data_IF_642786641031
#
_entry.id   IF_642786641031
#
_cell.length_a   1.000
_cell.length_b   1.000
_cell.length_c   1.000
_cell.angle_alpha   90.00
_cell.angle_beta   90.00
_cell.angle_gamma   90.00
#
_symmetry.space_group_name_H-M   'P 1'
#
loop_
_entity.id
_entity.type
_entity.pdbx_description
1 polymer ?
#
# COMPACT_ATOMS: atom_id res chain seq x y z
N UNK A 1 -7.14 -0.57 -1.20
CA UNK A 1 -6.29 -0.56 -2.51
C UNK A 1 -5.53 0.52 -2.04
N UNK A 2 -3.75 -0.32 -2.40
CA UNK A 2 -2.42 0.71 -1.97
C UNK A 2 -1.95 1.60 -3.36
N UNK A 3 -1.90 3.04 -2.81
CA UNK A 3 -0.67 3.31 -4.21
C UNK A 3 0.37 3.57 -3.43
N UNK A 4 1.50 2.88 -5.15
CA UNK A 4 2.90 3.51 -4.27
C UNK A 4 3.45 3.99 -5.34
N UNK A 5 4.82 4.33 -5.21
CA UNK A 5 5.27 5.96 -6.33
C UNK A 5 6.97 4.83 -6.53
N UNK A 6 6.80 5.24 -7.72
CA UNK A 6 8.16 4.20 -7.87
C UNK A 6 9.41 5.35 -7.94
N UNK A 7 10.76 4.90 -8.26
CA UNK A 7 11.92 5.40 -8.14
C UNK A 7 11.76 6.84 -9.47
N UNK A 8 11.08 6.94 -10.03
CA UNK A 8 10.69 7.83 -11.27
C UNK A 8 9.21 8.45 -10.70
N UNK A 9 9.02 8.79 -9.99
CA UNK A 9 7.65 9.24 -9.35
C UNK A 9 6.50 8.72 -9.84
N UNK A 10 6.59 7.62 -10.38
CA UNK A 10 5.19 6.93 -11.48
C UNK A 10 4.52 6.37 -10.18
N UNK A 11 2.93 7.14 -9.66
CA UNK A 11 1.96 5.92 -9.41
C UNK A 11 1.68 4.80 -9.98
N UNK A 12 1.60 3.58 -9.00
CA UNK A 12 1.12 2.49 -9.03
C UNK A 12 0.13 2.14 -8.05
N UNK A 13 -0.86 1.53 -8.62
CA UNK A 13 -1.86 1.03 -7.74
C UNK A 13 -1.76 -0.68 -7.73
N UNK A 14 -2.25 -1.13 -6.33
CA UNK A 14 -2.44 -3.01 -6.53
C UNK A 14 -3.38 -2.87 -4.83
N UNK A 15 -3.93 -4.20 -5.70
CA UNK A 15 -4.34 -4.42 -4.12
C UNK A 15 -3.78 -5.47 -3.63
N UNK A 16 -4.26 -5.20 -2.15
CA UNK A 16 -3.10 -6.15 -1.15
C UNK A 16 -4.10 -6.33 0.10
N UNK A 17 -4.01 -7.41 0.94
CA UNK A 17 -4.41 -8.10 1.93
C UNK A 17 -4.35 -7.28 2.88
N UNK A 18 -5.12 -6.49 3.89
CA UNK A 18 -4.07 -6.19 5.31
C UNK A 18 -5.06 -6.44 6.14
N UNK A 19 -4.66 -6.16 7.28
CA UNK A 19 -5.33 -6.62 9.04
C UNK A 19 -5.12 -5.39 9.15
N UNK A 20 -6.05 -5.58 10.71
CA UNK A 20 -6.18 -3.83 11.48
C UNK A 20 -6.24 -4.91 12.73
N UNK A 21 -5.21 -4.33 13.56
CA UNK A 21 -5.64 -3.62 15.01
C UNK A 21 -6.08 -2.85 16.08
N UNK A 22 -7.08 -2.07 15.14
CA UNK A 22 -8.09 -0.88 15.52
C UNK A 22 -6.71 0.72 15.43
N UNK A 23 -5.82 0.64 15.42
CA UNK A 23 -4.58 1.99 15.58
C UNK A 23 -3.56 1.76 14.00
N UNK A 24 -3.33 0.46 13.57
CA UNK A 24 -2.25 0.25 12.87
C UNK A 24 -2.83 -0.79 11.46
N UNK A 25 -2.12 -0.74 10.40
CA UNK A 25 -2.92 -1.38 9.38
C UNK A 25 -1.49 -1.82 8.80
N UNK A 26 -1.40 -3.58 9.11
CA UNK A 26 -0.69 -4.25 8.58
C UNK A 26 -1.16 -5.06 7.11
N UNK A 27 0.60 -4.79 6.06
CA UNK A 27 0.06 -5.04 5.15
C UNK A 27 1.37 -6.29 4.81
N UNK A 28 0.45 -7.66 4.04
CA UNK A 28 1.70 -8.99 3.86
C UNK A 28 2.13 -8.61 2.32
N UNK A 29 3.00 -8.39 1.83
CA UNK A 29 3.22 -8.71 0.35
C UNK A 29 4.60 -9.42 -0.08
N UNK A 30 4.74 -10.14 -0.74
CA UNK A 30 6.01 -10.70 -1.36
C UNK A 30 7.06 -10.07 -1.40
N UNK A 31 8.21 -10.63 -1.57
CA UNK A 31 9.50 -9.26 -1.25
C UNK A 31 9.93 -9.13 -2.51
N UNK A 32 9.63 -9.49 -3.55
CA UNK A 32 10.21 -9.67 -4.89
C UNK A 32 9.46 -8.99 -5.76
N UNK A 33 7.76 -8.04 -5.25
CA UNK A 33 6.91 -7.52 -5.68
C UNK A 33 7.06 -6.25 -6.19
N UNK A 34 6.55 -5.82 -7.24
CA UNK A 34 6.95 -4.10 -7.58
C UNK A 34 6.57 -3.45 -6.66
N UNK A 35 5.42 -3.23 -5.72
CA UNK A 35 5.15 -2.74 -4.50
C UNK A 35 6.24 -2.81 -3.56
N UNK A 36 6.39 -3.95 -3.16
CA UNK A 36 7.64 -4.12 -1.69
C UNK A 36 8.49 -3.35 -1.92
N UNK A 37 9.06 -3.25 -3.48
CA UNK A 37 10.49 -2.30 -3.80
C UNK A 37 10.49 -1.13 -3.82
N UNK A 38 8.74 -0.64 -4.17
CA UNK A 38 8.39 0.73 -4.29
C UNK A 38 8.20 1.63 -3.13
N UNK A 39 7.79 0.33 -1.88
CA UNK A 39 7.74 0.96 -0.22
C UNK A 39 9.20 0.55 -0.10
N UNK A 40 10.13 -0.07 0.25
CA UNK A 40 11.26 0.09 1.02
C UNK A 40 12.14 1.14 -0.08
N UNK A 41 11.97 1.74 -1.72
CA UNK A 41 12.79 2.58 -1.87
C UNK A 41 12.42 4.16 -1.51
N UNK A 42 10.67 4.04 -1.58
CA UNK A 42 10.27 5.60 -1.02
C UNK A 42 10.01 5.33 0.48
N UNK A 43 10.36 5.42 1.47
CA UNK A 43 10.78 5.36 2.77
C UNK A 43 10.07 6.64 3.44
N UNK A 44 9.88 7.74 2.60
CA UNK A 44 9.11 9.02 2.90
C UNK A 44 7.37 8.59 1.62
N UNK A 45 6.12 8.04 2.12
CA UNK A 45 4.87 8.82 1.85
C UNK A 45 4.12 7.53 2.42
N UNK A 46 3.16 8.49 3.23
CA UNK A 46 1.63 8.28 2.90
C UNK A 46 0.96 7.12 2.13
N UNK A 47 0.64 6.35 3.33
CA UNK A 47 -0.47 4.76 2.75
C UNK A 47 -1.42 5.32 2.83
N UNK A 48 -2.50 5.75 1.55
CA UNK A 48 -3.66 5.67 1.53
C UNK A 48 -4.74 4.51 1.92
N UNK A 49 -5.23 4.33 2.55
CA UNK A 49 -6.38 3.22 2.48
C UNK A 49 -7.38 3.42 2.64
N UNK A 50 -7.67 3.51 1.13
CA UNK A 50 -9.26 3.11 0.77
C UNK A 50 -10.00 2.25 1.72
N UNK A 51 -10.95 2.41 2.95
CA UNK A 51 -11.97 1.82 2.91
C UNK A 51 -13.26 1.87 2.21
N UNK A 52 -13.32 1.20 1.21
CA UNK A 52 -14.98 1.43 0.29
C UNK A 52 -15.75 0.90 1.53
N UNK A 53 -16.49 1.48 2.15
CA UNK A 53 -18.00 1.32 3.07
C UNK A 53 -18.70 1.44 2.21
N UNK A 54 -19.30 0.19 1.36
CA UNK A 54 -20.54 -0.29 0.63
C UNK A 54 -21.50 0.43 1.65
N UNK A 55 -22.41 1.68 1.96
CA UNK A 55 -23.65 1.96 2.52
C UNK A 55 -24.83 0.79 1.77
N UNK A 56 -25.04 -0.11 2.79
CA UNK A 56 -26.36 -0.93 2.81
C UNK A 56 -27.54 -0.03 2.71
#
# INVERSE_FOLDING_TARGET
>A
MISTVDQHNTPHNSVVVYQSDGEDLYIQTGANTLKARNIMQNNKRTLQVGLNYEKK
#
